data_IF_865194616002
#
_entry.id   IF_865194616002
#
_cell.length_a   1.000
_cell.length_b   1.000
_cell.length_c   1.000
_cell.angle_alpha   90.00
_cell.angle_beta   90.00
_cell.angle_gamma   90.00
#
_symmetry.space_group_name_H-M   'P 1'
#
loop_
_entity.id
_entity.type
_entity.pdbx_description
1 polymer ?
#
# COMPACT_ATOMS: atom_id res chain seq x y z
N UNK A 1 -22.54 33.91 73.11
CA UNK A 1 -21.61 34.03 71.67
C UNK A 1 -21.52 32.63 71.16
N UNK A 2 -22.32 32.40 70.04
CA UNK A 2 -22.02 31.00 69.29
C UNK A 2 -21.10 31.39 68.04
N UNK A 3 -19.94 30.79 67.84
CA UNK A 3 -19.22 31.03 66.49
C UNK A 3 -19.58 30.29 65.46
N UNK A 4 -20.10 31.10 64.63
CA UNK A 4 -20.13 30.64 63.10
C UNK A 4 -19.29 29.99 62.45
N UNK A 5 -18.74 28.40 61.97
CA UNK A 5 -17.93 28.37 61.52
C UNK A 5 -18.08 28.25 59.95
N UNK A 6 -17.78 29.10 59.01
CA UNK A 6 -17.91 29.31 58.06
C UNK A 6 -17.21 28.11 57.31
N UNK A 7 -18.16 27.23 57.22
CA UNK A 7 -17.23 26.09 55.92
C UNK A 7 -16.68 26.55 54.73
N UNK A 8 -15.99 26.87 54.01
CA UNK A 8 -15.17 27.16 52.98
C UNK A 8 -15.16 26.32 52.08
N UNK A 9 -16.36 25.82 51.48
CA UNK A 9 -15.86 24.43 50.64
C UNK A 9 -14.75 24.88 49.41
N UNK A 10 -14.11 24.50 49.59
CA UNK A 10 -12.98 24.22 48.26
C UNK A 10 -13.42 23.74 47.27
N UNK A 11 -13.98 24.49 45.93
CA UNK A 11 -14.33 23.80 44.91
C UNK A 11 -13.34 23.79 44.35
N UNK A 12 -13.11 22.25 43.90
CA UNK A 12 -12.24 21.61 43.00
C UNK A 12 -12.32 21.76 41.71
N UNK A 13 -11.39 22.22 41.21
CA UNK A 13 -11.25 22.89 39.88
C UNK A 13 -12.13 21.75 38.58
N UNK A 14 -12.93 22.32 37.85
CA UNK A 14 -14.17 21.16 37.26
C UNK A 14 -12.38 20.20 36.27
N UNK A 15 -13.25 19.35 36.61
CA UNK A 15 -12.15 18.00 36.06
C UNK A 15 -12.81 18.02 34.15
N UNK A 16 -12.55 18.92 33.97
CA UNK A 16 -13.04 18.68 32.13
C UNK A 16 -12.90 17.18 31.99
N UNK A 17 -14.17 16.57 31.46
CA UNK A 17 -14.08 14.93 31.58
C UNK A 17 -13.42 14.45 30.41
N UNK A 18 -12.41 13.99 30.45
CA UNK A 18 -11.65 13.54 29.53
C UNK A 18 -12.48 12.31 29.11
N UNK A 19 -11.92 12.03 27.47
CA UNK A 19 -12.43 10.76 26.62
C UNK A 19 -11.35 9.88 26.69
N UNK A 20 -11.33 8.67 25.92
CA UNK A 20 -10.53 7.73 25.03
C UNK A 20 -11.25 7.43 23.48
N UNK A 21 -10.22 8.26 22.57
CA UNK A 21 -10.56 8.17 21.34
C UNK A 21 -9.06 7.19 21.09
N UNK A 22 -9.39 6.63 19.64
CA UNK A 22 -8.45 5.64 19.10
C UNK A 22 -8.08 6.24 17.44
N UNK A 23 -6.61 6.36 16.99
CA UNK A 23 -6.29 6.28 15.99
C UNK A 23 -5.50 5.60 15.37
N UNK A 24 -6.11 5.53 13.73
CA UNK A 24 -5.16 4.61 12.96
C UNK A 24 -4.68 5.47 11.95
N UNK A 25 -3.06 4.58 11.80
CA UNK A 25 -2.57 5.26 10.83
C UNK A 25 -2.67 4.98 9.40
N UNK A 26 -3.48 5.49 8.23
CA UNK A 26 -3.59 4.64 7.03
C UNK A 26 -2.45 5.08 6.10
N UNK A 27 -1.50 6.01 6.30
CA UNK A 27 -0.43 5.90 5.61
C UNK A 27 0.35 4.72 4.66
N UNK A 28 0.18 4.08 3.46
CA UNK A 28 0.40 3.13 2.67
C UNK A 28 -0.14 2.18 2.53
N UNK A 29 -1.52 2.06 3.10
CA UNK A 29 -2.25 0.69 2.50
C UNK A 29 -2.99 1.22 1.28
N UNK A 30 -2.23 1.56 0.51
CA UNK A 30 -2.66 1.99 -0.84
C UNK A 30 -1.76 0.86 -2.36
N UNK A 31 -1.35 -0.06 -2.07
CA UNK A 31 -0.80 -0.56 -2.76
C UNK A 31 -0.93 -2.28 -2.92
N UNK A 32 -1.84 -2.13 -3.82
CA UNK A 32 -2.42 -3.51 -4.43
C UNK A 32 -1.44 -4.30 -4.53
N UNK A 33 -1.71 -5.27 -3.65
CA UNK A 33 -0.55 -6.78 -3.93
C UNK A 33 0.19 -6.49 -5.53
N UNK A 34 1.45 -6.91 -6.17
CA UNK A 34 1.85 -6.95 -7.53
C UNK A 34 1.34 -8.26 -7.52
N UNK A 35 0.47 -8.01 -8.45
CA UNK A 35 -0.62 -9.19 -9.42
C UNK A 35 0.83 -9.85 -10.37
N UNK A 36 1.55 -10.52 -9.58
CA UNK A 36 2.37 -11.38 -9.76
C UNK A 36 3.11 -12.89 -8.97
N UNK A 37 1.83 -13.32 -8.45
CA UNK A 37 2.35 -14.71 -7.53
C UNK A 37 1.52 -15.78 -8.44
N UNK A 38 2.57 -16.52 -8.82
CA UNK A 38 2.45 -17.93 -10.09
C UNK A 38 1.20 -18.62 -9.15
N UNK A 39 0.35 -18.85 -10.35
CA UNK A 39 -0.53 -20.04 -9.42
C UNK A 39 0.73 -21.33 -9.35
N UNK A 40 0.70 -21.91 -7.80
CA UNK A 40 0.52 -23.49 -7.99
C UNK A 40 -0.38 -23.60 -6.68
N UNK A 41 -0.92 -24.31 -6.80
CA UNK A 41 -2.33 -24.84 -6.01
C UNK A 41 -2.04 -25.13 -4.74
N UNK A 42 -2.90 -24.39 -3.39
CA UNK A 42 -3.65 -25.35 -2.38
C UNK A 42 -3.95 -24.41 -1.57
N UNK A 43 -5.32 -24.52 -1.08
CA UNK A 43 -5.69 -24.35 0.04
C UNK A 43 -6.60 -22.91 0.04
N UNK A 44 -8.25 -22.63 -0.24
CA UNK A 44 -8.47 -21.50 -0.35
C UNK A 44 -9.49 -21.30 1.46
N UNK A 45 -9.09 -21.29 2.12
CA UNK A 45 -8.85 -20.81 3.85
C UNK A 45 -7.61 -20.21 3.96
N UNK A 46 -7.45 -18.82 3.75
CA UNK A 46 -6.93 -17.73 3.90
C UNK A 46 -7.20 -16.60 3.42
N UNK A 47 -8.43 -15.73 4.35
CA UNK A 47 -9.15 -14.48 4.07
C UNK A 47 -7.80 -13.51 4.10
N UNK A 48 -7.50 -12.91 2.92
CA UNK A 48 -6.83 -11.64 2.82
C UNK A 48 -7.15 -10.57 4.20
N UNK A 49 -5.73 -11.27 5.46
CA UNK A 49 -5.64 -10.10 6.23
C UNK A 49 -5.15 -8.21 5.76
N UNK A 50 -6.24 -7.83 5.85
CA UNK A 50 -5.57 -6.72 5.70
C UNK A 50 -5.06 -6.41 7.05
N UNK A 51 -3.54 -5.72 6.68
CA UNK A 51 -3.17 -5.68 7.87
C UNK A 51 -3.31 -4.31 8.24
N UNK A 52 -4.48 -4.30 9.14
CA UNK A 52 -4.71 -3.09 9.95
C UNK A 52 -3.68 -2.49 10.58
N UNK A 53 -2.83 -1.44 10.51
CA UNK A 53 -1.98 -0.99 11.31
C UNK A 53 -2.91 -0.61 12.98
N UNK A 54 -2.45 -1.37 13.83
CA UNK A 54 -3.04 -1.20 14.96
C UNK A 54 -3.58 0.43 15.37
N UNK A 55 -4.40 0.72 15.59
CA UNK A 55 -5.23 1.67 16.13
C UNK A 55 -4.63 2.24 17.80
N UNK A 56 -4.07 3.05 17.55
CA UNK A 56 -3.22 3.88 19.00
C UNK A 56 -4.64 4.37 20.09
N UNK A 57 -4.58 4.42 21.17
CA UNK A 57 -5.34 4.99 22.30
C UNK A 57 -4.53 6.24 22.34
N UNK A 58 -5.71 7.55 22.31
CA UNK A 58 -5.43 8.43 23.11
C UNK A 58 -6.58 9.53 23.75
N UNK A 59 -5.61 9.92 25.41
CA UNK A 59 -6.72 10.29 26.05
C UNK A 59 -6.81 11.84 25.71
N UNK A 60 -7.85 12.86 25.43
CA UNK A 60 -8.13 13.74 25.05
C UNK A 60 -9.45 14.71 26.13
N UNK A 61 -9.49 15.90 26.36
CA UNK A 61 -10.58 16.29 26.74
C UNK A 61 -12.06 16.09 26.15
N UNK A 62 -13.25 16.03 26.19
CA UNK A 62 -14.41 15.91 25.28
C UNK A 62 -14.87 17.13 24.59
N UNK A 63 -14.32 18.62 24.85
CA UNK A 63 -14.68 19.52 23.97
C UNK A 63 -13.00 20.31 23.23
N UNK A 64 -12.10 19.16 23.10
CA UNK A 64 -10.82 19.58 22.34
C UNK A 64 -11.02 19.74 21.39
N UNK A 65 -9.94 21.09 20.76
CA UNK A 65 -10.50 21.51 19.02
C UNK A 65 -9.69 20.25 18.43
N UNK A 66 -10.10 20.25 17.42
CA UNK A 66 -9.20 19.13 15.66
C UNK A 66 -7.77 19.60 16.22
N UNK A 67 -7.24 21.03 16.15
CA UNK A 67 -5.80 21.66 16.19
C UNK A 67 -5.08 21.43 17.14
N UNK A 68 -5.64 21.16 18.66
CA UNK A 68 -4.71 20.57 19.97
C UNK A 68 -4.60 18.73 19.51
N UNK A 69 -5.95 18.20 18.49
CA UNK A 69 -5.52 16.86 18.84
C UNK A 69 -4.47 16.54 18.02
N UNK A 70 -4.27 17.68 16.73
CA UNK A 70 -3.21 17.44 15.58
C UNK A 70 -2.28 17.79 16.04
N UNK A 71 -1.86 18.71 17.02
CA UNK A 71 -0.87 18.69 18.38
C UNK A 71 -0.09 17.84 18.56
N UNK A 72 -1.02 16.81 19.15
CA UNK A 72 -0.40 15.80 20.53
C UNK A 72 -0.51 14.94 19.20
N UNK A 73 -0.72 14.51 18.17
CA UNK A 73 -0.63 13.46 17.11
C UNK A 73 0.46 13.87 16.48
N UNK A 74 0.96 15.22 16.23
CA UNK A 74 2.28 15.28 15.62
C UNK A 74 3.53 15.28 16.71
N UNK A 75 3.24 15.28 17.95
CA UNK A 75 4.39 14.93 18.80
C UNK A 75 4.33 13.73 19.00
N UNK A 76 3.23 12.26 19.24
CA UNK A 76 3.03 11.45 19.34
C UNK A 76 4.14 10.29 18.44
N UNK A 77 3.46 11.05 16.45
CA UNK A 77 3.50 10.19 15.60
C UNK A 77 5.21 10.58 14.85
N UNK A 78 5.74 11.90 15.48
CA UNK A 78 6.91 12.74 15.05
C UNK A 78 6.88 13.44 13.53
N UNK A 79 5.54 13.79 13.35
CA UNK A 79 5.36 13.99 11.80
C UNK A 79 5.11 15.58 11.80
N UNK A 80 5.35 16.30 10.87
CA UNK A 80 4.51 17.93 10.85
C UNK A 80 3.56 17.99 10.76
N UNK A 81 2.63 18.87 11.73
CA UNK A 81 0.83 19.10 11.56
C UNK A 81 0.56 19.47 10.22
N UNK A 82 1.39 20.03 9.35
CA UNK A 82 1.54 20.09 7.62
C UNK A 82 0.27 18.97 7.28
N UNK A 83 1.21 17.50 7.43
CA UNK A 83 1.09 16.14 6.47
C UNK A 83 -0.06 15.61 7.50
N UNK A 84 -0.53 15.81 8.74
CA UNK A 84 -1.24 15.24 8.72
C UNK A 84 -2.75 15.41 8.55
N UNK A 85 -4.01 14.47 7.89
CA UNK A 85 -5.30 14.56 7.89
C UNK A 85 -6.10 13.91 8.57
N UNK A 86 -7.04 14.39 9.01
CA UNK A 86 -7.91 13.77 10.39
C UNK A 86 -9.31 13.33 9.20
N UNK A 87 -9.98 12.09 9.58
CA UNK A 87 -10.62 11.70 8.77
C UNK A 87 -11.61 10.53 9.81
N UNK A 88 -12.70 10.85 10.08
CA UNK A 88 -14.10 10.38 11.05
C UNK A 88 -15.29 9.99 9.89
N UNK A 89 -15.79 8.90 10.12
CA UNK A 89 -16.87 8.74 9.06
C UNK A 89 -17.05 9.13 7.71
N UNK A 90 -15.68 8.99 6.87
CA UNK A 90 -15.62 9.72 5.53
C UNK A 90 -15.62 11.12 5.48
N UNK A 91 -15.56 12.03 6.40
CA UNK A 91 -15.74 13.32 6.03
C UNK A 91 -13.97 13.79 6.69
N UNK A 92 -13.59 14.70 6.41
CA UNK A 92 -12.39 15.59 6.92
C UNK A 92 -12.61 16.89 7.83
N UNK A 93 -11.66 16.12 8.65
CA UNK A 93 -11.81 17.26 9.98
C UNK A 93 -11.33 18.46 9.74
N UNK A 94 -11.72 19.59 10.08
CA UNK A 94 -11.40 20.96 10.03
C UNK A 94 -10.46 20.98 11.46
N UNK A 95 -9.04 21.53 10.85
CA UNK A 95 -8.92 22.43 12.25
C UNK A 95 -9.50 23.53 12.97
N UNK A 96 -10.29 23.97 12.89
CA UNK A 96 -11.54 25.03 12.97
C UNK A 96 -12.96 23.99 14.00
N UNK A 97 -12.78 22.98 13.61
CA UNK A 97 -14.13 22.34 14.68
C UNK A 97 -13.42 21.97 16.03
N UNK A 98 -14.33 21.34 16.46
CA UNK A 98 -14.29 20.47 18.17
C UNK A 98 -14.61 18.90 17.51
N UNK A 99 -14.28 18.12 18.64
CA UNK A 99 -14.69 17.06 18.59
C UNK A 99 -16.48 16.41 18.60
N UNK A 100 -16.56 17.48 19.68
CA UNK A 100 -18.01 17.39 20.29
C UNK A 100 -18.74 17.71 19.28
N UNK A 101 -18.26 18.97 18.16
CA UNK A 101 -18.95 19.42 17.02
C UNK A 101 -18.92 18.10 15.63
N UNK A 102 -18.09 17.39 15.63
CA UNK A 102 -18.17 16.56 14.82
C UNK A 102 -18.99 14.68 15.18
N UNK A 103 -19.25 14.84 16.36
CA UNK A 103 -20.12 13.98 16.79
C UNK A 103 -18.85 12.38 16.91
N UNK A 104 -17.54 13.22 17.50
CA UNK A 104 -16.85 12.27 17.80
C UNK A 104 -17.02 11.73 19.37
N UNK A 105 -17.45 10.55 20.01
CA UNK A 105 -17.72 10.09 21.14
C UNK A 105 -16.72 9.08 22.18
N UNK A 106 -16.43 8.77 22.98
CA UNK A 106 -15.55 8.04 24.03
C UNK A 106 -16.01 6.71 22.63
N UNK A 107 -14.68 5.81 22.71
CA UNK A 107 -14.23 4.87 21.77
C UNK A 107 -14.58 5.18 20.37
N UNK A 108 -14.11 6.40 19.44
CA UNK A 108 -14.25 6.85 18.48
C UNK A 108 -13.19 6.56 17.90
N UNK A 109 -13.34 6.12 16.56
CA UNK A 109 -11.54 5.68 15.97
C UNK A 109 -11.68 6.85 14.95
N UNK A 110 -10.72 7.40 14.30
CA UNK A 110 -10.56 8.21 13.85
C UNK A 110 -9.34 7.81 13.08
N UNK A 111 -9.26 8.32 11.60
CA UNK A 111 -7.73 7.98 10.77
C UNK A 111 -7.47 8.93 10.28
N UNK A 112 -6.03 8.39 10.33
CA UNK A 112 -4.64 9.65 10.15
C UNK A 112 -4.05 9.29 8.43
N UNK A 113 -4.19 10.05 7.85
CA UNK A 113 -3.75 9.83 6.81
C UNK A 113 -2.38 10.70 6.35
N UNK A 114 -1.79 10.42 6.01
CA UNK A 114 -0.43 11.07 5.21
C UNK A 114 -1.03 11.49 3.93
N UNK A 115 -0.79 13.30 3.32
CA UNK A 115 -0.96 13.13 1.99
C UNK A 115 0.36 12.38 1.42
N UNK A 116 -0.51 11.89 0.08
CA UNK A 116 0.44 10.77 -0.93
C UNK A 116 0.86 12.10 -1.38
N UNK A 117 2.60 11.76 -0.97
CA UNK A 117 3.65 12.21 -2.00
C UNK A 117 3.10 11.95 -3.60
N UNK A 118 2.75 12.79 -4.12
CA UNK A 118 2.09 12.56 -5.34
C UNK A 118 3.74 11.83 -5.74
N UNK A 119 3.64 10.55 -6.36
CA UNK A 119 4.82 9.74 -7.14
C UNK A 119 4.41 10.82 -8.28
N UNK A 120 6.02 11.18 -8.74
CA UNK A 120 6.36 11.84 -10.45
C UNK A 120 6.09 10.53 -10.80
N UNK A 121 5.39 11.36 -12.15
CA UNK A 121 4.94 9.94 -13.10
C UNK A 121 5.88 9.72 -13.44
N UNK A 122 5.51 8.15 -13.36
CA UNK A 122 6.61 7.36 -14.19
C UNK A 122 6.93 7.68 -15.12
N UNK A 123 8.72 7.72 -15.44
CA UNK A 123 9.33 8.01 -16.64
C UNK A 123 8.60 7.33 -17.75
N UNK A 124 7.79 7.43 -18.67
CA UNK A 124 7.30 6.83 -19.57
C UNK A 124 9.06 6.05 -20.37
N UNK A 125 8.57 4.67 -19.90
CA UNK A 125 9.74 4.02 -20.98
C UNK A 125 9.91 4.04 -22.09
N UNK A 126 10.68 4.12 -22.92
CA UNK A 126 10.89 3.97 -24.37
C UNK A 126 10.91 2.49 -24.79
N UNK A 127 10.70 2.84 -25.90
CA UNK A 127 11.28 1.12 -26.45
C UNK A 127 12.37 1.38 -27.41
N UNK A 128 13.23 -0.01 -27.04
CA UNK A 128 14.55 -0.01 -27.13
C UNK A 128 14.76 0.10 -28.63
N UNK A 129 14.08 -0.69 -29.30
CA UNK A 129 14.33 -0.96 -30.55
C UNK A 129 14.51 0.42 -31.39
N UNK A 130 15.43 -0.11 -32.43
CA UNK A 130 16.46 1.37 -33.34
C UNK A 130 15.25 1.95 -34.09
N UNK A 131 14.90 3.23 -34.11
CA UNK A 131 14.23 4.36 -34.51
C UNK A 131 12.68 3.93 -34.12
N UNK A 132 12.42 3.32 -33.20
CA UNK A 132 11.43 2.97 -32.57
C UNK A 132 10.83 4.56 -31.52
N UNK A 133 10.07 5.11 -31.47
CA UNK A 133 9.61 6.61 -30.55
C UNK A 133 8.91 5.99 -29.48
N UNK A 134 7.86 4.62 -29.98
CA UNK A 134 6.72 4.32 -29.13
C UNK A 134 7.38 4.09 -28.03
N UNK A 135 6.52 3.94 -26.95
CA UNK A 135 6.62 4.09 -25.16
C UNK A 135 6.48 2.60 -24.86
N UNK A 136 7.37 2.03 -24.46
CA UNK A 136 7.04 0.55 -23.82
C UNK A 136 6.06 0.18 -22.83
N UNK A 137 5.79 -1.55 -23.43
CA UNK A 137 4.77 -1.76 -22.37
C UNK A 137 4.67 -1.69 -21.38
N UNK A 138 4.38 -1.35 -20.50
CA UNK A 138 4.81 -1.79 -18.91
C UNK A 138 4.23 -3.25 -18.88
N UNK A 139 5.16 -3.99 -17.81
CA UNK A 139 4.79 -5.56 -17.15
C UNK A 139 4.86 -6.50 -18.47
N UNK A 140 4.48 -6.33 -19.84
CA UNK A 140 4.65 -6.91 -20.84
C UNK A 140 5.45 -6.39 -21.69
N UNK A 141 6.12 -5.43 -21.97
CA UNK A 141 7.02 -4.71 -22.87
C UNK A 141 8.33 -5.56 -22.68
N UNK A 142 9.12 -5.63 -21.47
CA UNK A 142 10.00 -6.23 -20.99
C UNK A 142 10.88 -7.50 -21.33
N UNK A 143 12.15 -7.75 -22.69
CA UNK A 143 12.24 -9.10 -22.69
C UNK A 143 12.98 -9.54 -21.59
N UNK A 144 13.16 -10.74 -20.97
CA UNK A 144 14.18 -11.66 -20.13
C UNK A 144 15.43 -11.92 -21.10
N UNK A 145 15.21 -12.27 -22.18
CA UNK A 145 16.47 -12.49 -22.89
C UNK A 145 18.31 -11.43 -23.09
N UNK A 146 17.15 -9.93 -23.29
CA UNK A 146 18.06 -9.17 -24.04
C UNK A 146 18.11 -8.08 -22.86
N UNK A 147 17.03 -8.02 -21.52
CA UNK A 147 16.65 -7.15 -20.42
C UNK A 147 15.97 -5.67 -21.47
N UNK A 148 15.72 -5.87 -22.41
CA UNK A 148 15.60 -4.45 -23.23
C UNK A 148 14.02 -4.28 -22.93
N UNK A 149 13.28 -2.82 -22.90
CA UNK A 149 11.74 -2.59 -23.12
C UNK A 149 11.35 -2.73 -24.44
N UNK A 150 10.38 -3.09 -24.69
CA UNK A 150 9.81 -2.73 -26.27
C UNK A 150 8.21 -2.46 -26.13
N UNK A 151 7.67 -1.84 -27.53
CA UNK A 151 6.52 -1.43 -27.34
C UNK A 151 5.38 -2.69 -28.06
N UNK A 152 4.13 -2.58 -28.10
CA UNK A 152 2.76 -3.67 -28.53
C UNK A 152 3.70 -4.46 -29.70
N UNK A 153 4.28 -3.37 -30.85
CA UNK A 153 4.98 -3.66 -32.51
C UNK A 153 6.03 -4.34 -32.12
N UNK A 154 6.97 -4.57 -30.97
CA UNK A 154 8.45 -4.72 -31.22
C UNK A 154 8.19 -6.07 -29.79
N UNK A 155 7.21 -6.24 -28.96
CA UNK A 155 7.80 -6.95 -27.92
C UNK A 155 7.90 -8.44 -28.10
N UNK A 156 7.78 -9.01 -29.31
CA UNK A 156 8.44 -10.58 -29.29
C UNK A 156 9.67 -10.55 -30.30
N UNK A 157 10.07 -11.45 -29.50
CA UNK A 157 11.94 -12.04 -29.83
C UNK A 157 12.13 -11.71 -31.30
N UNK A 158 11.14 -12.50 -32.58
CA UNK A 158 11.93 -11.84 -33.62
C UNK A 158 11.36 -10.73 -33.91
N UNK A 159 10.27 -9.52 -33.48
CA UNK A 159 10.19 -8.38 -34.08
C UNK A 159 11.50 -7.44 -33.60
N UNK A 160 12.23 -7.72 -32.35
CA UNK A 160 13.51 -6.56 -32.21
C UNK A 160 14.14 -7.03 -32.24
N UNK A 161 14.56 -8.33 -33.02
CA UNK A 161 15.82 -9.50 -33.29
C UNK A 161 16.61 -9.32 -31.86
N UNK A 162 15.89 -10.58 -31.09
CA UNK A 162 16.73 -10.35 -29.84
C UNK A 162 18.17 -11.34 -29.94
N UNK A 163 18.72 -10.85 -29.26
CA UNK A 163 20.26 -11.74 -29.08
C UNK A 163 19.85 -12.93 -28.79
N UNK A 164 19.24 -13.18 -27.54
CA UNK A 164 18.77 -14.30 -26.77
C UNK A 164 18.07 -15.20 -28.00
N UNK A 165 17.85 -14.52 -29.20
CA UNK A 165 16.81 -15.62 -29.73
C UNK A 165 17.24 -16.97 -30.24
N UNK A 166 18.22 -16.83 -30.61
CA UNK A 166 19.39 -17.84 -31.44
C UNK A 166 19.92 -18.98 -30.18
N UNK A 167 19.86 -18.54 -28.86
CA UNK A 167 20.17 -19.43 -27.37
C UNK A 167 18.75 -20.57 -27.64
N UNK A 168 17.68 -19.56 -27.20
CA UNK A 168 16.60 -20.12 -27.14
C UNK A 168 16.08 -21.09 -28.02
N UNK A 169 16.13 -20.44 -29.17
CA UNK A 169 16.03 -21.55 -30.12
C UNK A 169 16.54 -22.72 -30.34
N UNK A 170 17.63 -22.58 -30.33
CA UNK A 170 18.64 -23.90 -30.13
C UNK A 170 18.81 -24.98 -28.91
N UNK A 171 18.38 -23.79 -27.82
CA UNK A 171 17.48 -25.03 -26.46
C UNK A 171 16.76 -25.76 -26.38
N UNK A 172 15.49 -24.89 -27.09
CA UNK A 172 13.95 -25.75 -27.64
C UNK A 172 14.42 -26.98 -28.60
N UNK A 173 14.94 -26.94 -29.28
CA UNK A 173 15.14 -27.79 -30.69
C UNK A 173 16.26 -29.24 -30.00
N UNK A 174 17.19 -29.05 -29.00
CA UNK A 174 18.02 -29.92 -28.33
C UNK A 174 16.86 -30.84 -27.56
N UNK A 175 16.30 -29.95 -26.43
CA UNK A 175 15.14 -30.57 -26.27
C UNK A 175 14.01 -31.65 -26.38
N UNK A 176 13.56 -31.14 -27.35
CA UNK A 176 12.84 -31.60 -28.73
C UNK A 176 13.91 -32.95 -29.55
N UNK A 177 14.82 -32.81 -29.78
CA UNK A 177 15.71 -34.01 -30.29
C UNK A 177 15.72 -34.98 -29.35
N UNK A 178 16.30 -34.52 -28.14
CA UNK A 178 16.35 -35.51 -26.86
C UNK A 178 15.43 -36.37 -26.46
N UNK A 179 14.04 -35.57 -26.53
CA UNK A 179 12.81 -36.45 -26.16
C UNK A 179 12.24 -37.41 -27.18
N UNK A 180 12.47 -37.01 -28.56
CA UNK A 180 12.41 -37.80 -29.68
C UNK A 180 13.20 -39.09 -29.56
N UNK A 181 14.74 -38.43 -29.33
CA UNK A 181 15.81 -39.76 -29.64
C UNK A 181 15.15 -40.87 -28.33
N UNK A 182 14.59 -40.29 -27.10
CA UNK A 182 13.68 -41.33 -26.26
C UNK A 182 13.15 -41.47 -26.45
N UNK A 183 11.68 -41.44 -26.97
CA UNK A 183 11.04 -41.71 -27.71
C UNK A 183 10.64 -43.02 -28.79
N UNK A 184 12.13 -42.73 -29.81
CA UNK A 184 12.43 -43.83 -30.79
C UNK A 184 12.35 -45.27 -30.44
N UNK A 185 11.30 -45.71 -31.35
CA UNK A 185 10.84 -47.24 -30.96
C UNK A 185 12.16 -48.11 -31.72
N UNK A 186 12.85 -48.83 -30.99
CA UNK A 186 14.05 -49.43 -31.42
C UNK A 186 13.58 -50.81 -32.02
N UNK A 187 14.19 -51.04 -33.41
CA UNK A 187 13.63 -52.83 -33.88
C UNK A 187 14.30 -53.82 -32.92
N UNK A 188 13.90 -54.78 -32.52
CA UNK A 188 13.94 -55.92 -31.71
C UNK A 188 14.89 -56.74 -33.09
N UNK A 189 16.35 -56.76 -32.88
CA UNK A 189 16.48 -57.52 -33.50
C UNK A 189 17.12 -59.35 -33.37
N UNK A 190 16.18 -59.78 -33.29
CA UNK A 190 16.03 -61.51 -33.46
C UNK A 190 14.45 -62.19 -32.89
N UNK A 191 14.21 -62.57 -34.28
CA UNK A 191 12.79 -63.71 -34.14
C UNK A 191 13.51 -64.21 -35.20
#
# INVERSE_FOLDING_TARGET
MPFSISSSRCQSPNVSETMQIFVKNVAGESKPPPSSEQRRGSNPEQAHQLTFSPAFPMTVPADASIRNLTTLLSVRTSLPESDLRLVYAGRHLSSSSTLASNNINRDATLHMAMPLRGGMPPKKIRCTYKDCKQGAQRVIGDCGFCNGHYCGTHRLLEDHKCDGLEDCKKESHDRNAAQLNAERTQVIKGI
#
